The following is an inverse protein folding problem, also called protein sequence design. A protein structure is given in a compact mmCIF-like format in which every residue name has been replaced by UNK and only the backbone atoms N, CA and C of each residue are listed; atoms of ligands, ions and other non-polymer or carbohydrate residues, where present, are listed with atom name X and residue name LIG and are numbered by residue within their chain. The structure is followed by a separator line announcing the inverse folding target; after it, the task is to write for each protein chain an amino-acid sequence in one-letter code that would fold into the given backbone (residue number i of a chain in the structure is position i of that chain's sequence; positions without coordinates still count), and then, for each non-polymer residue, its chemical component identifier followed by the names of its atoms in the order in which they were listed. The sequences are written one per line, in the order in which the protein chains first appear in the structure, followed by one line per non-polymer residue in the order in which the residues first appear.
data_IF_099062008577
#
_entry.id   IF_099062008577
#
_cell.length_a   1.000
_cell.length_b   1.000
_cell.length_c   1.000
_cell.angle_alpha   90.00
_cell.angle_beta   90.00
_cell.angle_gamma   90.00
#
_symmetry.space_group_name_H-M   'P 1'
#
loop_
_entity.id
_entity.type
_entity.pdbx_description
1 polymer ?
#
# COMPACT_ATOMS: atom_id res chain seq x y z
N UNK A 1 17.73 35.81 5.88
CA UNK A 1 18.79 35.24 5.23
C UNK A 1 18.20 33.62 5.12
N UNK A 2 17.59 33.14 4.38
CA UNK A 2 17.44 31.35 4.34
C UNK A 2 19.07 30.91 4.21
N UNK A 3 19.39 30.55 5.33
CA UNK A 3 20.34 29.43 4.79
C UNK A 3 19.70 28.04 4.16
N UNK A 4 20.51 27.95 3.35
CA UNK A 4 20.21 26.48 2.27
C UNK A 4 20.28 25.66 2.41
N UNK A 5 20.52 24.92 3.70
CA UNK A 5 20.39 23.79 3.93
C UNK A 5 20.73 22.47 3.31
N UNK A 6 22.31 22.07 2.78
CA UNK A 6 22.68 21.35 2.20
C UNK A 6 21.82 19.77 2.19
N UNK A 7 21.82 19.16 1.09
CA UNK A 7 20.74 17.83 1.66
C UNK A 7 21.87 16.77 1.64
N UNK A 8 21.96 15.54 2.04
CA UNK A 8 22.77 14.45 2.35
C UNK A 8 23.36 14.29 1.21
N UNK A 9 22.35 13.27 0.21
CA UNK A 9 22.81 13.14 -1.07
C UNK A 9 23.19 11.95 -1.52
N UNK A 10 23.21 11.06 -0.03
CA UNK A 10 23.73 9.86 -0.06
C UNK A 10 22.87 8.60 -1.08
N UNK A 11 23.22 7.28 -0.99
CA UNK A 11 22.52 6.77 -2.26
C UNK A 11 22.69 5.02 -1.11
N UNK A 12 21.28 4.83 -1.74
CA UNK A 12 21.49 3.19 -0.74
C UNK A 12 22.56 2.36 -1.07
N UNK A 13 22.93 1.89 -0.05
CA UNK A 13 23.67 0.52 -0.29
C UNK A 13 23.76 -0.58 -1.10
N UNK A 14 24.55 -1.09 -1.91
CA UNK A 14 23.71 -2.48 -2.68
C UNK A 14 23.36 -2.29 -3.84
N UNK A 15 23.48 -1.10 -4.47
CA UNK A 15 22.41 -1.24 -6.34
C UNK A 15 24.00 -0.66 -6.34
N UNK A 16 24.49 -1.53 -7.22
CA UNK A 16 25.52 -0.83 -8.40
C UNK A 16 25.13 -0.59 -9.40
N UNK A 17 24.97 0.95 -9.76
CA UNK A 17 24.96 1.99 -11.07
C UNK A 17 23.69 0.99 -11.82
N UNK A 18 23.06 2.10 -11.64
CA UNK A 18 21.80 2.72 -12.97
C UNK A 18 20.40 3.01 -12.46
N UNK A 19 19.92 3.21 -11.67
CA UNK A 19 19.02 3.84 -11.19
C UNK A 19 18.45 4.81 -10.70
N UNK A 20 17.97 6.14 -11.06
CA UNK A 20 18.13 7.69 -11.07
C UNK A 20 17.20 7.82 -9.66
N UNK A 21 17.36 6.81 -8.47
CA UNK A 21 16.69 6.85 -7.41
C UNK A 21 17.67 7.92 -6.67
N UNK A 22 16.63 9.42 -6.17
CA UNK A 22 17.28 10.58 -5.90
C UNK A 22 17.98 9.93 -4.41
N UNK A 23 18.66 10.73 -4.13
CA UNK A 23 20.14 10.08 -2.51
C UNK A 23 18.91 10.48 -1.52
N UNK A 24 19.81 10.58 -0.34
CA UNK A 24 18.81 11.34 0.56
C UNK A 24 18.66 12.21 0.27
N UNK A 25 17.71 12.93 1.28
CA UNK A 25 16.81 14.38 1.34
C UNK A 25 16.75 14.75 2.57
N UNK A 26 17.21 14.16 3.62
CA UNK A 26 17.52 14.98 4.92
C UNK A 26 18.72 16.01 4.65
N UNK A 27 18.84 17.35 5.34
CA UNK A 27 20.20 17.80 5.91
C UNK A 27 21.35 16.68 5.86
N UNK A 28 22.53 17.22 5.32
CA UNK A 28 23.48 16.60 5.40
C UNK A 28 24.17 16.20 6.39
N UNK A 29 24.16 16.56 7.62
CA UNK A 29 24.18 16.22 9.27
C UNK A 29 22.81 16.03 9.90
N UNK A 30 21.89 15.03 9.19
CA UNK A 30 20.79 14.26 9.97
C UNK A 30 21.35 12.96 10.84
N UNK A 31 20.61 12.45 11.51
CA UNK A 31 20.37 11.33 12.69
C UNK A 31 19.95 10.59 12.07
N UNK A 32 19.86 9.45 11.95
CA UNK A 32 18.60 8.34 11.72
C UNK A 32 18.73 7.82 10.32
N UNK A 33 17.69 7.37 9.93
CA UNK A 33 17.63 6.69 8.68
C UNK A 33 17.78 7.86 7.41
N UNK A 34 18.58 7.26 6.14
CA UNK A 34 18.57 8.46 5.23
C UNK A 34 16.96 8.08 4.33
N UNK A 35 16.59 8.98 4.15
CA UNK A 35 15.09 8.89 3.15
C UNK A 35 15.40 9.11 1.22
N UNK A 36 14.04 8.46 1.27
CA UNK A 36 14.33 8.66 -0.26
C UNK A 36 13.28 9.98 -1.12
N UNK A 37 13.62 10.05 -2.51
CA UNK A 37 12.35 11.13 -2.82
C UNK A 37 11.24 11.71 -2.42
N UNK A 38 10.66 10.25 -1.31
CA UNK A 38 8.88 10.23 -1.45
C UNK A 38 8.91 10.25 0.18
N UNK A 39 9.94 10.77 0.86
CA UNK A 39 10.14 10.67 2.31
C UNK A 39 9.96 9.32 2.84
N UNK A 40 10.43 8.64 2.25
CA UNK A 40 10.44 7.07 3.07
C UNK A 40 12.14 6.39 3.31
N UNK A 41 12.45 6.08 4.66
CA UNK A 41 13.34 5.45 4.92
C UNK A 41 13.88 4.53 3.81
N UNK A 42 15.21 4.45 3.65
CA UNK A 42 15.71 3.44 3.46
C UNK A 42 15.58 2.30 3.73
N UNK A 43 14.58 1.66 3.45
CA UNK A 43 14.54 -0.03 4.22
C UNK A 43 15.66 -0.95 3.46
N UNK A 44 16.99 -0.44 3.64
CA UNK A 44 17.66 -1.67 3.55
C UNK A 44 16.80 -3.35 4.12
N UNK A 45 16.19 -3.93 3.09
CA UNK A 45 15.27 -5.00 3.26
C UNK A 45 14.07 -4.50 2.93
N UNK A 46 13.32 -3.92 2.09
CA UNK A 46 11.82 -4.23 1.52
C UNK A 46 12.09 -5.45 1.88
N UNK A 47 11.06 -5.94 2.47
CA UNK A 47 10.76 -7.55 2.07
C UNK A 47 10.17 -7.45 0.79
N UNK A 48 10.35 -8.16 0.18
CA UNK A 48 8.74 -8.63 -0.61
C UNK A 48 8.33 -9.51 0.73
N UNK A 49 7.65 -8.27 0.84
CA UNK A 49 6.83 -8.86 2.06
C UNK A 49 6.72 -10.32 2.48
N UNK A 50 7.26 -10.68 3.55
CA UNK A 50 7.56 -11.12 4.15
C UNK A 50 6.44 -10.63 5.67
N UNK A 51 5.70 -9.96 4.58
CA UNK A 51 4.23 -10.31 6.08
C UNK A 51 4.03 -11.58 5.74
N UNK A 52 4.29 -12.28 7.18
CA UNK A 52 4.13 -13.73 7.37
C UNK A 52 2.39 -13.66 7.18
N UNK A 53 1.90 -14.43 6.06
CA UNK A 53 0.40 -13.71 5.20
C UNK A 53 -0.09 -13.52 6.37
N UNK A 54 -1.17 -13.18 6.77
CA UNK A 54 -1.43 -12.46 8.17
C UNK A 54 -2.27 -14.04 8.22
N UNK A 55 -1.67 -14.93 8.82
CA UNK A 55 -2.27 -16.07 9.23
C UNK A 55 -3.51 -16.55 10.13
N UNK A 56 -4.42 -16.29 9.01
CA UNK A 56 -5.82 -16.21 8.57
C UNK A 56 -6.04 -16.80 10.17
N UNK A 57 -6.96 -15.85 11.12
CA UNK A 57 -7.43 -16.71 12.57
C UNK A 57 -8.42 -17.38 11.83
N UNK A 58 -8.04 -19.03 12.22
CA UNK A 58 -9.03 -19.75 11.60
C UNK A 58 -10.51 -19.85 12.54
N UNK A 59 -11.42 -19.93 11.42
CA UNK A 59 -12.80 -19.68 11.37
C UNK A 59 -13.23 -17.37 11.79
N UNK A 60 -12.39 -16.72 11.40
CA UNK A 60 -12.80 -15.58 11.18
C UNK A 60 -12.57 -14.93 10.16
N UNK A 61 -13.90 -14.20 10.15
CA UNK A 61 -13.11 -13.34 8.59
C UNK A 61 -12.82 -11.91 8.80
N UNK A 62 -11.57 -11.91 8.26
CA UNK A 62 -11.08 -10.20 7.96
C UNK A 62 -12.63 -9.39 7.51
N UNK A 63 -12.73 -7.87 8.23
CA UNK A 63 -13.39 -7.28 7.55
C UNK A 63 -12.52 -6.32 6.45
N UNK A 64 -13.68 -5.51 5.20
CA UNK A 64 -12.50 -4.88 4.22
C UNK A 64 -12.79 -3.25 5.19
N UNK A 65 -12.76 -2.86 6.47
CA UNK A 65 -12.73 -2.04 6.77
C UNK A 65 -11.97 -2.23 8.34
N UNK A 66 -11.54 -0.79 9.06
CA UNK A 66 -11.33 -0.88 10.02
C UNK A 66 -12.07 -0.78 11.33
N UNK A 67 -11.67 -1.32 12.66
CA UNK A 67 -12.08 -0.43 13.66
C UNK A 67 -12.18 0.50 14.35
N UNK A 68 -13.22 1.11 15.00
CA UNK A 68 -12.94 2.37 15.53
C UNK A 68 -11.50 2.90 15.91
N UNK A 69 -10.49 2.27 16.12
CA UNK A 69 -8.95 2.42 16.78
C UNK A 69 -7.76 2.39 15.53
N UNK A 70 -8.85 2.03 14.28
CA UNK A 70 -7.72 1.87 13.00
C UNK A 70 -7.43 0.57 12.97
N UNK A 71 -7.72 -0.69 14.19
CA UNK A 71 -7.35 -1.67 14.22
C UNK A 71 -7.95 -2.94 13.40
N UNK A 72 -7.28 -3.50 12.38
CA UNK A 72 -7.95 -4.22 11.57
C UNK A 72 -9.28 -5.45 12.44
N UNK A 73 -10.49 -5.03 11.41
CA UNK A 73 -11.71 -6.13 12.29
C UNK A 73 -12.00 -7.18 11.46
N UNK A 74 -13.01 -8.39 12.57
CA UNK A 74 -13.25 -9.55 12.26
C UNK A 74 -14.35 -9.61 12.96
N UNK A 75 -15.13 -10.76 12.08
CA UNK A 75 -15.87 -11.58 12.28
C UNK A 75 -16.29 -12.79 11.99
N UNK A 76 -16.97 -13.81 12.63
CA UNK A 76 -16.60 -15.90 12.50
C UNK A 76 -17.32 -15.34 11.12
N UNK A 77 -16.68 -16.33 10.67
CA UNK A 77 -16.66 -17.03 8.98
C UNK A 77 -17.77 -18.14 9.19
N UNK A 78 -18.46 -18.63 9.66
CA UNK A 78 -19.36 -19.46 10.11
C UNK A 78 -20.78 -19.49 9.44
N UNK A 79 -21.10 -18.00 9.09
CA UNK A 79 -22.29 -17.33 8.47
C UNK A 79 -22.58 -16.64 6.95
N UNK A 80 -21.60 -17.22 6.02
CA UNK A 80 -21.53 -16.86 4.59
C UNK A 80 -22.50 -16.02 4.23
N UNK A 81 -23.26 -16.32 4.62
CA UNK A 81 -24.99 -15.18 4.19
C UNK A 81 -25.33 -14.44 5.45
N UNK A 82 -24.82 -14.52 6.48
CA UNK A 82 -25.05 -13.26 7.72
C UNK A 82 -24.89 -12.09 6.76
N UNK A 83 -25.82 -10.88 7.95
CA UNK A 83 -25.65 -9.70 7.31
C UNK A 83 -24.53 -9.09 7.09
N UNK A 84 -23.42 -9.43 8.03
CA UNK A 84 -22.08 -8.88 8.18
C UNK A 84 -21.04 -9.21 6.77
N UNK A 85 -21.64 -10.42 6.77
CA UNK A 85 -20.62 -11.36 5.35
C UNK A 85 -21.02 -10.61 4.00
N UNK A 86 -22.31 -10.38 3.78
CA UNK A 86 -22.74 -10.11 2.94
C UNK A 86 -22.36 -8.44 2.70
N UNK A 87 -22.41 -7.47 3.88
CA UNK A 87 -22.03 -5.81 3.64
C UNK A 87 -20.47 -6.04 3.78
N UNK A 88 -19.93 -7.04 3.78
CA UNK A 88 -18.55 -7.17 3.75
C UNK A 88 -18.02 -7.20 1.94
N UNK A 89 -18.87 -8.39 1.50
CA UNK A 89 -19.05 -8.86 0.60
C UNK A 89 -19.15 -7.49 -0.40
N UNK A 90 -20.31 -6.46 -0.23
CA UNK A 90 -20.36 -5.28 -0.94
C UNK A 90 -19.30 -4.63 -0.85
N UNK A 91 -18.56 -4.33 0.08
CA UNK A 91 -17.91 -3.33 0.59
C UNK A 91 -16.50 -3.41 -0.54
N UNK A 92 -16.09 -5.31 -0.50
CA UNK A 92 -14.56 -5.42 -1.21
C UNK A 92 -15.57 -4.82 -3.00
N UNK A 93 -16.62 -5.06 -3.29
CA UNK A 93 -17.14 -5.45 -4.56
C UNK A 93 -16.53 -3.50 -4.72
N UNK A 94 -17.16 -2.37 -3.82
CA UNK A 94 -17.05 -1.34 -4.10
C UNK A 94 -15.66 -0.58 -3.82
N UNK A 95 -15.03 -0.90 -3.04
CA UNK A 95 -13.36 -0.58 -3.07
C UNK A 95 -12.80 -1.21 -4.43
N UNK A 96 -13.12 -2.35 -4.67
CA UNK A 96 -12.33 -2.79 -6.04
C UNK A 96 -12.84 -2.49 -7.39
N UNK A 97 -14.06 -1.64 -7.27
CA UNK A 97 -14.29 -0.70 -8.14
C UNK A 97 -13.78 0.62 -8.23
N UNK A 98 -13.93 1.41 -7.22
CA UNK A 98 -13.30 2.14 -6.72
C UNK A 98 -11.87 2.55 -7.22
N UNK A 99 -10.85 1.27 -6.96
CA UNK A 99 -9.25 0.72 -7.44
C UNK A 99 -9.47 0.84 -8.66
N UNK A 100 -10.59 0.60 -9.79
CA UNK A 100 -10.42 0.10 -11.21
C UNK A 100 -10.35 0.90 -11.60
N UNK A 101 -11.80 2.07 -11.41
CA UNK A 101 -12.15 4.11 -12.07
C UNK A 101 -10.46 4.65 -11.54
N UNK A 102 -9.91 4.47 -10.88
CA UNK A 102 -8.71 5.32 -10.62
C UNK A 102 -7.41 4.82 -10.83
N UNK A 103 -7.50 3.42 -11.06
CA UNK A 103 -5.89 3.14 -12.28
C UNK A 103 -6.83 3.07 -13.69
N UNK A 104 -8.14 3.14 -14.03
CA UNK A 104 -7.92 3.52 -15.21
C UNK A 104 -8.27 5.39 -15.32
N UNK A 105 -8.19 6.12 -14.39
CA UNK A 105 -7.95 7.52 -14.59
C UNK A 105 -6.62 7.27 -14.42
N UNK A 106 -5.96 7.09 -13.75
CA UNK A 106 -4.21 6.84 -13.52
C UNK A 106 -3.55 6.85 -15.02
N UNK A 107 -4.29 5.45 -16.02
CA UNK A 107 -3.91 5.51 -17.24
C UNK A 107 -4.13 6.32 -17.90
N UNK A 108 -5.57 7.12 -18.22
CA UNK A 108 -6.09 8.09 -18.99
C UNK A 108 -5.01 9.54 -18.99
N UNK A 109 -4.59 9.63 -17.52
CA UNK A 109 -3.84 11.07 -17.40
C UNK A 109 -2.60 10.74 -17.74
N UNK A 110 -2.10 9.58 -17.74
CA UNK A 110 -0.52 9.28 -18.09
C UNK A 110 -0.38 9.13 -19.49
N UNK A 111 -1.56 9.10 -20.43
CA UNK A 111 -1.89 9.29 -21.79
C UNK A 111 -1.89 10.07 -22.52
N UNK A 112 -1.56 11.60 -21.49
CA UNK A 112 -1.82 12.93 -22.29
C UNK A 112 -0.30 12.72 -22.78
N UNK A 113 -0.09 13.44 -24.38
CA UNK A 113 1.01 14.23 -25.28
C UNK A 113 1.97 14.88 -24.14
N UNK A 114 1.58 15.71 -23.55
CA UNK A 114 2.47 16.68 -22.59
C UNK A 114 2.59 16.14 -21.62
N UNK A 115 3.51 16.19 -20.97
CA UNK A 115 4.44 15.88 -20.09
C UNK A 115 3.50 16.29 -18.88
N UNK A 116 3.38 15.40 -17.60
CA UNK A 116 2.66 15.91 -16.51
C UNK A 116 4.07 16.47 -15.45
N UNK A 117 3.69 17.49 -15.19
CA UNK A 117 4.40 18.05 -14.39
C UNK A 117 5.08 17.35 -12.59
N UNK A 118 6.17 17.99 -12.07
CA UNK A 118 6.51 16.99 -11.37
C UNK A 118 5.87 16.92 -10.08
N UNK A 119 5.11 18.12 -9.42
CA UNK A 119 3.55 17.75 -8.71
C UNK A 119 2.07 17.21 -9.40
N UNK A 120 2.14 17.07 -10.55
CA UNK A 120 0.80 16.10 -10.85
C UNK A 120 0.80 15.02 -10.87
N UNK A 121 2.36 14.67 -11.21
CA UNK A 121 3.09 12.95 -10.95
C UNK A 121 3.14 12.89 -9.73
N UNK A 122 3.12 13.44 -8.03
CA UNK A 122 3.43 13.09 -6.97
C UNK A 122 1.99 13.03 -6.89
N UNK A 123 0.81 13.77 -6.82
CA UNK A 123 -0.62 13.63 -6.79
C UNK A 123 -0.99 12.45 -7.07
N UNK A 124 -0.90 12.33 -8.24
CA UNK A 124 -1.21 10.79 -8.76
C UNK A 124 -0.74 9.46 -8.25
N UNK A 125 0.49 9.46 -8.48
CA UNK A 125 0.84 8.42 -7.26
C UNK A 125 0.72 8.09 -6.04
N UNK A 126 0.31 9.45 -5.14
CA UNK A 126 0.00 9.32 -3.77
C UNK A 126 -1.17 9.05 -3.31
N UNK A 127 -2.25 9.59 -4.98
CA UNK A 127 -3.62 9.16 -4.30
C UNK A 127 -3.47 7.53 -4.97
N UNK A 128 -2.87 6.68 -5.77
CA UNK A 128 -2.84 5.59 -6.05
C UNK A 128 -2.30 4.70 -4.59
N UNK A 129 -1.47 5.24 -4.32
CA UNK A 129 -0.61 4.39 -3.03
C UNK A 129 -1.64 4.28 -1.81
N UNK A 130 -2.61 5.55 -1.62
CA UNK A 130 -3.53 5.69 -0.86
C UNK A 130 -4.83 4.65 -0.90
N UNK A 131 -4.97 4.15 -2.56
CA UNK A 131 -6.50 3.53 -2.73
C UNK A 131 -5.78 2.13 -2.75
N UNK A 132 -4.75 1.80 -3.31
CA UNK A 132 -3.94 0.52 -3.42
C UNK A 132 -4.05 -0.40 -2.14
N UNK A 133 -4.29 0.32 -0.88
CA UNK A 133 -4.05 -0.43 -0.17
C UNK A 133 -5.76 -0.89 0.67
N UNK A 134 -6.76 -0.45 -0.15
CA UNK A 134 -7.87 -1.16 -0.31
C UNK A 134 -8.07 -2.97 -0.81
N UNK A 135 -7.51 -2.98 -2.36
CA UNK A 135 -7.45 -4.19 -3.09
C UNK A 135 -6.43 -5.08 -2.21
N UNK A 136 -5.47 -4.63 -1.86
CA UNK A 136 -4.21 -5.31 -0.32
C UNK A 136 -4.98 -6.21 0.50
N UNK A 137 -5.99 -5.42 1.08
CA UNK A 137 -6.89 -5.91 2.03
C UNK A 137 -7.96 -7.14 1.72
N UNK A 138 -8.48 -6.38 0.57
CA UNK A 138 -9.78 -7.75 -0.44
C UNK A 138 -8.99 -8.75 -0.49
N UNK A 139 -7.61 -8.44 -0.81
CA UNK A 139 -7.03 -9.89 -1.18
C UNK A 139 -6.45 -10.79 -0.15
N UNK A 140 -6.06 -10.20 1.13
CA UNK A 140 -5.81 -10.61 2.48
C UNK A 140 -7.13 -11.23 2.92
N UNK A 141 -8.15 -10.63 2.51
CA UNK A 141 -9.64 -10.62 3.43
C UNK A 141 -10.04 -12.30 2.55
N UNK A 142 -9.84 -12.45 1.41
CA UNK A 142 -10.32 -13.42 0.61
C UNK A 142 -8.89 -14.85 0.54
N UNK A 143 -7.81 -14.06 1.15
CA UNK A 143 -6.84 -15.36 0.85
C UNK A 143 -6.93 -16.36 2.21
N UNK A 144 -7.59 -15.65 3.16
CA UNK A 144 -7.80 -16.13 4.75
C UNK A 144 -8.80 -17.23 4.49
N UNK A 145 -9.97 -17.01 3.61
CA UNK A 145 -10.80 -17.78 3.52
C UNK A 145 -10.69 -19.15 2.50
N UNK A 146 -9.87 -18.83 1.62
CA UNK A 146 -9.08 -19.88 1.09
C UNK A 146 -8.48 -21.11 1.78
N UNK A 147 -7.36 -20.55 2.74
CA UNK A 147 -6.69 -21.18 3.78
C UNK A 147 -7.17 -21.69 4.47
N UNK A 148 -8.71 -21.77 5.33
CA UNK A 148 -9.38 -22.67 5.68
C UNK A 148 -10.17 -23.60 5.51
N UNK A 149 -10.45 -23.64 4.44
CA UNK A 149 -11.39 -24.84 3.57
C UNK A 149 -10.34 -25.94 3.01
N UNK A 150 -8.91 -26.29 2.99
CA UNK A 150 -8.19 -27.23 2.90
C UNK A 150 -7.73 -27.89 3.95
N UNK A 151 -8.28 -27.99 4.76
CA UNK A 151 -7.15 -28.85 6.26
C UNK A 151 -8.59 -30.02 6.17
N UNK A 152 -9.33 -30.70 5.55
CA UNK A 152 -10.45 -31.38 5.73
C UNK A 152 -10.89 -31.61 4.41
N UNK A 153 -9.77 -32.09 3.35
CA UNK A 153 -10.12 -32.82 2.27
C UNK A 153 -9.27 -33.51 1.68
#
# INVERSE_FOLDING_TARGET
MSATVKACGQRRPGREHGGTGRGCVLPADHEGHHLNGFNDAWSGDLPIVDAEPARGIAGLRLLPWTGPDGKPAYTPDDNPEGMIARLADRMEREQLTAASDLLEFARQTLSVTEPLTPDQSRFVVARLCDVLSNPLRVAESRGMRLTTGGADA
#
